data_IF_042310012667
#
_entry.id   IF_042310012667
#
_cell.length_a   1.000
_cell.length_b   1.000
_cell.length_c   1.000
_cell.angle_alpha   90.00
_cell.angle_beta   90.00
_cell.angle_gamma   90.00
#
_symmetry.space_group_name_H-M   'P 1'
#
loop_
_entity.id
_entity.type
_entity.pdbx_description
1 polymer ?
#
# COMPACT_ATOMS: atom_id res chain seq x y z
N UNK A 1 21.27 15.12 -15.50
CA UNK A 1 19.52 14.93 -15.76
C UNK A 1 18.85 15.56 -14.33
N UNK A 2 17.77 15.56 -15.10
CA UNK A 2 16.82 16.16 -13.40
C UNK A 2 16.57 15.32 -12.99
N UNK A 3 16.36 14.90 -11.70
CA UNK A 3 15.69 14.17 -10.76
C UNK A 3 14.29 14.67 -10.19
N UNK A 4 13.27 14.13 -10.87
CA UNK A 4 11.53 14.43 -9.87
C UNK A 4 11.05 13.56 -9.27
N UNK A 5 11.06 14.01 -7.75
CA UNK A 5 10.18 13.06 -7.31
C UNK A 5 8.41 14.19 -7.03
N UNK A 6 7.71 13.31 -7.10
CA UNK A 6 5.80 13.63 -6.89
C UNK A 6 6.10 12.11 -6.03
N UNK A 7 4.86 13.17 -4.58
CA UNK A 7 3.96 12.34 -4.22
C UNK A 7 2.69 12.44 -4.76
N UNK A 8 2.38 11.39 -4.93
CA UNK A 8 0.91 10.85 -5.38
C UNK A 8 -0.30 10.08 -4.52
N UNK A 9 -1.58 10.68 -4.71
CA UNK A 9 -2.45 9.67 -4.52
C UNK A 9 -3.68 9.08 -5.73
N UNK A 10 -4.04 7.70 -5.01
CA UNK A 10 -4.37 7.26 -6.68
C UNK A 10 -6.18 6.12 -5.70
N UNK A 11 -7.11 6.37 -6.47
CA UNK A 11 -8.04 5.17 -6.28
C UNK A 11 -7.24 3.56 -7.11
N UNK A 12 -7.37 2.54 -6.64
CA UNK A 12 -6.83 1.64 -7.13
C UNK A 12 -7.46 0.61 -7.67
N UNK A 13 -8.94 0.70 -7.45
CA UNK A 13 -9.95 0.02 -7.77
C UNK A 13 -10.13 -0.48 -9.71
N UNK A 14 -10.17 0.36 -9.92
CA UNK A 14 -9.91 0.24 -11.82
C UNK A 14 -8.61 0.40 -12.56
N UNK A 15 -7.32 -0.37 -11.68
CA UNK A 15 -6.01 -0.24 -12.40
C UNK A 15 -5.70 -1.88 -11.58
N UNK A 16 -4.92 -1.99 -12.70
CA UNK A 16 -4.58 -3.68 -12.63
C UNK A 16 -3.10 -3.55 -11.38
N UNK A 17 -3.17 -2.75 -10.29
CA UNK A 17 -1.99 -2.47 -9.42
C UNK A 17 -0.96 -1.55 -10.25
N UNK A 18 -0.25 -0.90 -9.23
CA UNK A 18 1.23 0.03 -9.54
C UNK A 18 1.88 -0.24 -10.73
N UNK A 19 2.53 -1.30 -10.89
CA UNK A 19 3.76 -1.56 -11.58
C UNK A 19 3.19 -2.20 -13.37
N UNK A 20 3.37 -1.19 -14.53
CA UNK A 20 3.42 -1.69 -15.96
C UNK A 20 3.37 -2.99 -16.24
N UNK A 21 2.29 -3.30 -16.98
CA UNK A 21 1.77 -4.94 -17.13
C UNK A 21 1.31 -4.24 -18.91
N UNK A 22 1.92 -4.81 -19.58
CA UNK A 22 1.31 -4.90 -21.12
C UNK A 22 -0.01 -5.34 -21.43
N UNK A 23 -1.06 -4.13 -22.31
CA UNK A 23 -2.41 -4.58 -21.82
C UNK A 23 -3.44 -3.81 -21.05
N UNK A 24 -2.29 -3.45 -19.32
CA UNK A 24 -2.91 -2.96 -18.70
C UNK A 24 -3.16 -1.93 -18.27
N UNK A 25 -4.35 -1.56 -17.48
CA UNK A 25 -3.94 -0.11 -16.97
C UNK A 25 -3.51 -0.06 -15.72
N UNK A 26 -2.45 0.54 -15.72
CA UNK A 26 -1.90 0.85 -14.10
C UNK A 26 -1.31 1.83 -14.05
N UNK A 27 -1.12 1.76 -12.87
CA UNK A 27 -0.78 3.84 -12.08
C UNK A 27 0.52 3.79 -12.87
N UNK A 28 1.82 2.92 -13.19
CA UNK A 28 3.01 3.59 -13.90
C UNK A 28 3.04 4.07 -15.29
N UNK A 29 1.96 3.30 -15.59
CA UNK A 29 1.50 3.53 -16.93
C UNK A 29 1.04 4.66 -17.19
N UNK A 30 -0.40 4.97 -16.71
CA UNK A 30 -0.85 6.39 -16.90
C UNK A 30 0.16 7.46 -16.44
N UNK A 31 1.20 7.06 -15.39
CA UNK A 31 1.94 8.27 -15.61
C UNK A 31 3.19 8.79 -16.63
N UNK A 32 3.88 7.73 -16.57
CA UNK A 32 4.69 7.44 -17.92
C UNK A 32 4.24 7.64 -19.10
N UNK A 33 3.20 6.94 -19.78
CA UNK A 33 2.25 8.29 -20.69
C UNK A 33 2.61 9.42 -20.58
N UNK A 34 1.43 10.46 -19.51
CA UNK A 34 1.65 11.59 -19.88
C UNK A 34 2.64 12.19 -19.50
N UNK A 35 3.41 11.79 -18.28
CA UNK A 35 5.53 11.99 -18.43
C UNK A 35 6.17 12.11 -19.55
N UNK A 36 5.86 10.84 -20.39
CA UNK A 36 6.51 11.03 -22.17
C UNK A 36 6.09 12.19 -22.77
N UNK A 37 5.08 12.39 -22.76
CA UNK A 37 4.40 13.55 -23.37
C UNK A 37 4.76 14.76 -23.41
N UNK A 38 4.87 14.90 -21.58
CA UNK A 38 5.42 16.14 -21.88
C UNK A 38 7.02 16.85 -21.82
N UNK A 39 7.33 15.75 -21.38
CA UNK A 39 8.81 15.98 -22.03
C UNK A 39 9.51 15.57 -23.09
N UNK A 40 9.09 15.24 -24.26
CA UNK A 40 9.07 14.45 -25.07
C UNK A 40 10.38 13.56 -25.09
N UNK A 41 10.33 12.52 -24.14
CA UNK A 41 11.26 11.64 -24.20
C UNK A 41 10.83 10.15 -23.50
N UNK A 42 11.19 9.19 -23.45
CA UNK A 42 10.36 7.67 -22.85
C UNK A 42 11.36 8.49 -21.51
N UNK A 43 10.19 8.27 -20.64
CA UNK A 43 10.12 8.42 -19.25
C UNK A 43 10.08 7.07 -18.28
N UNK A 44 10.83 6.78 -17.74
CA UNK A 44 10.11 5.36 -16.65
C UNK A 44 10.29 6.10 -15.22
N UNK A 45 8.97 5.84 -14.75
CA UNK A 45 9.01 6.22 -13.11
C UNK A 45 9.29 4.65 -12.24
N UNK A 46 9.42 5.27 -10.89
CA UNK A 46 10.25 4.59 -9.96
C UNK A 46 9.68 4.59 -9.16
N UNK A 47 8.76 3.69 -8.05
CA UNK A 47 7.54 3.77 -7.34
C UNK A 47 8.60 3.19 -5.68
N UNK A 48 7.91 3.86 -4.69
CA UNK A 48 8.42 3.41 -3.80
C UNK A 48 8.23 2.06 -3.14
N UNK A 49 7.31 1.72 -3.69
CA UNK A 49 6.41 0.31 -3.44
C UNK A 49 5.21 -0.20 -4.27
N UNK A 50 5.64 -1.52 -4.70
CA UNK A 50 3.99 -1.89 -5.67
C UNK A 50 2.66 -1.86 -4.77
N UNK A 51 1.50 -1.50 -5.27
CA UNK A 51 0.46 -1.77 -4.95
C UNK A 51 -0.36 -3.28 -5.56
N UNK A 52 -0.86 -3.75 -5.05
CA UNK A 52 -1.76 -4.85 -5.83
C UNK A 52 -2.99 -4.42 -6.89
N UNK A 53 -3.53 -4.89 -7.14
CA UNK A 53 -4.74 -4.82 -8.31
C UNK A 53 -5.90 -4.15 -7.35
N UNK A 54 -6.34 -3.10 -7.48
CA UNK A 54 -7.48 -2.95 -6.41
C UNK A 54 -6.88 -2.06 -5.37
N UNK A 55 -5.78 -2.00 -4.93
CA UNK A 55 -5.19 -1.18 -3.83
C UNK A 55 -5.17 0.17 -3.87
N UNK A 56 -5.23 1.05 -2.94
CA UNK A 56 -5.40 2.52 -3.19
C UNK A 56 -3.87 3.13 -2.48
N UNK A 57 -3.88 4.53 -2.69
CA UNK A 57 -2.29 5.22 -2.18
C UNK A 57 -3.08 6.42 -1.96
N UNK A 58 -3.12 6.89 -0.46
CA UNK A 58 -2.90 8.42 0.00
C UNK A 58 -1.81 9.40 0.01
N UNK A 59 -0.66 8.31 0.19
CA UNK A 59 1.47 9.17 -0.20
C UNK A 59 1.67 8.44 -0.90
N UNK A 60 1.73 7.67 -1.97
CA UNK A 60 2.85 7.15 -3.10
C UNK A 60 4.01 7.69 -3.09
N UNK A 61 5.00 7.47 -3.22
CA UNK A 61 6.07 8.62 -3.94
C UNK A 61 6.73 7.61 -4.83
N UNK A 62 7.02 8.43 -6.26
CA UNK A 62 7.64 8.25 -7.14
C UNK A 62 8.73 9.37 -7.42
N UNK A 63 10.13 8.59 -8.42
CA UNK A 63 10.88 9.35 -8.90
C UNK A 63 10.82 9.31 -10.25
N UNK A 64 11.24 9.83 -11.14
CA UNK A 64 11.51 9.95 -12.63
C UNK A 64 12.87 10.96 -13.08
N UNK A 65 13.60 10.62 -13.99
CA UNK A 65 14.86 11.08 -14.44
C UNK A 65 14.67 11.93 -15.69
N UNK A 66 14.72 13.27 -16.19
CA UNK A 66 14.17 13.91 -17.55
C UNK A 66 15.96 14.43 -17.91
N UNK A 67 15.74 14.65 -19.70
CA UNK A 67 16.69 15.61 -19.66
C UNK A 67 16.88 16.80 -19.86
N UNK A 68 16.52 17.17 -18.53
CA UNK A 68 16.43 18.58 -17.72
C UNK A 68 15.15 18.91 -17.24
N UNK A 69 14.46 20.27 -17.56
CA UNK A 69 13.91 20.95 -16.96
C UNK A 69 11.81 20.87 -17.90
N UNK A 70 12.54 21.24 -19.45
CA UNK A 70 11.63 21.76 -20.20
C UNK A 70 10.78 22.73 -19.96
N UNK A 71 11.48 23.65 -19.41
CA UNK A 71 10.53 25.05 -18.85
C UNK A 71 9.31 24.70 -17.73
N UNK A 72 9.83 23.08 -17.36
CA UNK A 72 8.80 22.87 -16.12
C UNK A 72 9.43 23.68 -14.70
N UNK A 73 9.03 24.65 -13.99
CA UNK A 73 9.13 24.35 -12.21
C UNK A 73 8.38 23.56 -12.19
N UNK A 74 8.29 23.02 -10.31
CA UNK A 74 7.71 22.08 -9.49
C UNK A 74 6.32 22.34 -9.93
N UNK A 75 6.06 23.73 -9.40
CA UNK A 75 4.29 24.39 -9.46
C UNK A 75 3.82 23.89 -10.92
N UNK A 76 4.18 24.38 -11.87
CA UNK A 76 3.70 24.41 -13.25
C UNK A 76 3.78 22.85 -13.80
N UNK A 77 4.68 22.03 -13.34
CA UNK A 77 4.81 20.74 -13.92
C UNK A 77 3.29 19.98 -12.37
N UNK A 78 3.60 20.18 -11.80
CA UNK A 78 2.11 19.82 -10.35
C UNK A 78 0.56 20.66 -11.07
N UNK A 79 0.46 21.51 -12.03
CA UNK A 79 -1.12 22.32 -12.06
C UNK A 79 -0.94 21.30 -13.40
N UNK A 80 -0.17 20.87 -14.34
CA UNK A 80 -0.20 20.15 -15.96
C UNK A 80 -0.31 18.90 -15.69
N UNK A 81 0.03 18.27 -14.72
CA UNK A 81 0.15 16.92 -14.48
C UNK A 81 -1.60 16.74 -13.65
N UNK A 82 -1.78 17.31 -12.80
CA UNK A 82 -3.17 16.92 -12.61
C UNK A 82 -4.12 17.43 -13.14
N UNK A 83 -3.82 18.23 -14.46
CA UNK A 83 -4.72 18.39 -15.90
C UNK A 83 -5.37 17.88 -17.15
N UNK A 84 -3.92 16.54 -17.03
CA UNK A 84 -3.78 15.51 -18.11
C UNK A 84 -3.64 13.85 -17.58
N UNK A 85 -3.46 14.20 -16.19
CA UNK A 85 -4.24 12.55 -15.42
C UNK A 85 -5.23 12.41 -15.37
N UNK A 86 -5.42 11.21 -15.30
CA UNK A 86 -6.71 10.73 -15.41
C UNK A 86 -7.66 10.72 -13.90
N UNK A 87 -8.88 11.33 -13.48
CA UNK A 87 -9.36 11.48 -12.22
C UNK A 87 -8.99 10.60 -10.51
N UNK A 88 -8.50 9.40 -11.14
CA UNK A 88 -8.10 8.51 -10.01
C UNK A 88 -6.67 8.76 -9.75
N UNK A 89 -6.10 9.52 -10.22
CA UNK A 89 -4.48 10.07 -9.92
C UNK A 89 -4.42 11.03 -9.72
N UNK A 90 -3.93 11.77 -8.71
CA UNK A 90 -3.71 12.77 -8.20
C UNK A 90 -2.17 12.87 -7.34
N UNK A 91 -1.23 14.34 -8.21
CA UNK A 91 -0.12 14.65 -7.97
C UNK A 91 -0.48 15.89 -7.04
N UNK A 92 0.21 15.18 -5.22
CA UNK A 92 -0.19 16.06 -4.20
C UNK A 92 1.10 16.90 -4.12
N UNK A 93 2.42 16.75 -4.58
CA UNK A 93 3.78 17.64 -4.74
C UNK A 93 4.29 16.76 -5.69
N UNK A 94 5.71 18.13 -6.02
CA UNK A 94 6.81 17.47 -7.02
C UNK A 94 7.73 18.48 -6.30
N UNK A 95 8.67 18.09 -6.29
CA UNK A 95 9.97 18.45 -6.06
C UNK A 95 10.84 18.03 -6.73
N UNK A 96 12.47 19.00 -6.94
CA UNK A 96 13.59 18.66 -7.52
C UNK A 96 14.20 17.67 -6.47
N UNK A 97 14.99 16.82 -6.56
CA UNK A 97 15.76 16.04 -5.62
C UNK A 97 17.16 15.40 -5.72
N UNK A 98 18.18 15.72 -5.41
CA UNK A 98 19.63 14.42 -5.46
C UNK A 98 19.03 13.93 -6.32
N UNK A 99 20.18 13.76 -7.54
CA UNK A 99 20.64 12.85 -8.63
C UNK A 99 20.63 11.23 -7.69
N UNK A 100 21.10 10.87 -6.82
CA UNK A 100 21.34 9.12 -5.93
C UNK A 100 19.72 9.28 -5.62
N UNK A 101 18.59 10.16 -5.24
CA UNK A 101 17.41 9.91 -4.53
C UNK A 101 16.98 8.75 -5.18
N UNK A 102 16.56 7.98 -4.65
CA UNK A 102 15.43 6.40 -5.32
C UNK A 102 14.28 6.75 -4.61
N UNK A 103 13.39 6.46 -5.33
CA UNK A 103 11.60 6.30 -4.43
C UNK A 103 11.80 5.24 -3.58
N UNK A 104 12.39 3.95 -3.91
CA UNK A 104 12.29 2.46 -3.83
C UNK A 104 12.87 2.53 -2.38
N UNK A 105 14.86 2.68 -3.04
CA UNK A 105 15.66 2.30 -2.09
C UNK A 105 16.10 3.39 -0.82
N UNK A 106 15.69 4.62 -1.25
CA UNK A 106 16.13 5.69 0.19
C UNK A 106 14.83 5.58 1.19
N UNK A 107 13.47 4.93 0.59
CA UNK A 107 12.93 4.84 1.37
C UNK A 107 12.98 4.02 3.09
N UNK A 108 12.96 4.61 4.32
CA UNK A 108 13.44 3.96 5.62
C UNK A 108 11.82 3.44 6.04
N UNK A 109 10.95 3.86 6.05
CA UNK A 109 9.84 3.36 6.29
C UNK A 109 8.41 3.56 5.31
N UNK A 110 7.64 2.75 5.36
CA UNK A 110 6.52 2.62 4.46
C UNK A 110 5.24 2.53 5.64
N UNK A 111 4.25 3.16 5.45
CA UNK A 111 2.89 3.13 6.14
C UNK A 111 1.73 2.70 5.33
N UNK A 112 0.85 1.27 5.83
CA UNK A 112 -0.03 1.32 5.19
C UNK A 112 -0.98 1.55 6.23
N UNK A 113 -2.19 1.67 6.07
CA UNK A 113 -3.90 1.68 6.52
C UNK A 113 -4.78 0.27 6.14
N UNK A 114 -5.23 -0.35 6.65
CA UNK A 114 -6.33 -1.02 6.39
C UNK A 114 -7.87 -1.21 6.58
N UNK A 115 -9.01 -0.61 5.98
CA UNK A 115 -10.15 0.27 6.32
C UNK A 115 -11.12 -0.82 6.33
N UNK A 116 -11.36 -1.18 7.24
CA UNK A 116 -12.41 -2.40 7.82
C UNK A 116 -14.14 -1.37 8.17
N UNK A 117 -14.89 -2.05 7.70
CA UNK A 117 -16.54 -1.35 7.64
C UNK A 117 -17.23 -2.28 8.43
N UNK A 118 -17.27 -2.24 10.00
CA UNK A 118 -18.23 -3.36 10.63
C UNK A 118 -19.48 -2.48 10.91
N UNK A 119 -20.48 -3.28 10.54
CA UNK A 119 -21.72 -2.84 10.80
C UNK A 119 -23.10 -3.76 10.07
N UNK A 120 -24.34 -4.34 10.69
CA UNK A 120 -25.10 -5.17 10.18
C UNK A 120 -25.16 -4.57 8.81
N UNK A 121 -25.56 -3.29 8.32
CA UNK A 121 -25.77 -2.77 7.11
C UNK A 121 -24.58 -2.08 6.18
N UNK A 122 -24.91 -2.13 5.45
CA UNK A 122 -23.64 -1.94 4.01
C UNK A 122 -23.64 -0.81 3.73
N UNK A 123 -22.84 0.15 4.16
CA UNK A 123 -22.86 1.29 3.18
C UNK A 123 -22.20 1.66 1.85
N UNK A 124 -22.83 1.71 0.91
CA UNK A 124 -22.69 2.06 -0.65
C UNK A 124 -21.86 2.57 -1.02
N UNK A 125 -21.01 3.87 0.04
CA UNK A 125 -20.41 4.66 -0.48
C UNK A 125 -18.97 3.95 0.19
N UNK A 126 -19.32 3.86 0.83
CA UNK A 126 -17.81 2.48 1.89
C UNK A 126 -17.50 1.39 0.79
N UNK A 127 -18.20 1.21 0.10
CA UNK A 127 -17.88 -0.47 -0.78
C UNK A 127 -16.94 -0.85 -1.55
N UNK A 128 -16.24 0.25 -2.01
CA UNK A 128 -14.72 0.16 -3.09
C UNK A 128 -13.54 0.53 -2.07
N UNK A 129 -14.10 1.08 -0.59
CA UNK A 129 -12.91 1.67 0.01
C UNK A 129 -13.06 1.26 1.14
N UNK A 130 -13.70 0.17 1.85
CA UNK A 130 -13.50 -0.25 3.30
C UNK A 130 -13.67 -2.14 3.13
N UNK A 131 -13.37 -2.53 3.74
CA UNK A 131 -13.64 -4.14 4.21
C UNK A 131 -15.10 -4.10 4.51
N UNK A 132 -16.32 -4.40 4.00
CA UNK A 132 -17.42 -4.57 4.87
C UNK A 132 -17.63 -6.16 5.96
N UNK A 133 -17.79 -6.00 7.09
CA UNK A 133 -17.90 -6.88 7.75
C UNK A 133 -19.33 -7.11 8.65
N UNK A 134 -20.21 -7.66 8.63
CA UNK A 134 -21.55 -7.42 8.67
C UNK A 134 -21.61 -8.26 10.78
N UNK A 135 -20.52 -9.14 10.75
CA UNK A 135 -20.65 -9.36 11.68
C UNK A 135 -20.23 -9.15 13.04
N UNK A 136 -20.25 -9.07 13.96
CA UNK A 136 -19.52 -8.55 15.78
C UNK A 136 -18.25 -8.94 16.31
N UNK A 137 -17.68 -7.94 15.65
CA UNK A 137 -16.01 -8.42 15.64
C UNK A 137 -15.23 -7.79 16.98
N UNK A 138 -14.49 -8.61 17.67
CA UNK A 138 -14.13 -8.57 19.50
C UNK A 138 -12.75 -7.68 18.84
N UNK A 139 -13.26 -6.13 19.38
CA UNK A 139 -11.86 -5.32 19.07
C UNK A 139 -10.91 -5.57 20.20
N UNK A 140 -10.86 -6.01 21.55
CA UNK A 140 -9.88 -6.18 22.13
C UNK A 140 -9.34 -7.57 21.63
N UNK A 141 -9.13 -8.40 20.74
CA UNK A 141 -8.64 -9.32 19.87
C UNK A 141 -8.20 -8.83 18.85
N UNK A 142 -8.84 -8.08 18.19
CA UNK A 142 -7.95 -7.41 17.35
C UNK A 142 -6.25 -6.77 17.88
N UNK A 143 -6.56 -5.96 18.78
CA UNK A 143 -5.91 -5.27 19.63
C UNK A 143 -5.11 -5.70 19.90
N UNK A 144 -5.04 -7.36 20.48
CA UNK A 144 -3.91 -8.50 21.02
C UNK A 144 -3.48 -8.89 19.85
N UNK A 145 -3.94 -9.01 18.69
CA UNK A 145 -3.58 -9.94 17.76
C UNK A 145 -2.56 -8.56 17.04
N UNK A 146 -3.19 -7.72 16.55
CA UNK A 146 -1.67 -6.87 16.08
C UNK A 146 -0.43 -6.34 16.72
N UNK A 147 -0.43 -6.01 17.94
CA UNK A 147 0.12 -6.22 18.95
C UNK A 147 1.43 -7.48 18.64
N UNK A 148 0.91 -9.08 18.43
CA UNK A 148 1.67 -9.79 18.38
C UNK A 148 2.84 -9.59 16.76
N UNK A 149 1.90 -8.78 16.13
CA UNK A 149 3.10 -9.07 14.74
C UNK A 149 4.03 -7.64 14.89
N UNK A 150 3.93 -6.70 15.95
CA UNK A 150 4.87 -5.82 16.25
C UNK A 150 6.41 -6.36 16.50
N UNK A 151 7.27 -6.12 16.09
CA UNK A 151 8.87 -6.69 16.16
C UNK A 151 9.10 -7.45 14.74
N UNK A 152 10.03 -8.31 15.23
CA UNK A 152 11.34 -9.04 13.79
C UNK A 152 10.64 -10.15 14.14
N UNK A 153 9.73 -10.51 12.58
CA UNK A 153 9.36 -11.87 12.84
C UNK A 153 9.42 -12.65 11.37
N UNK A 154 9.48 -14.17 10.96
CA UNK A 154 9.32 -14.21 9.70
C UNK A 154 7.75 -14.11 9.48
N UNK A 155 7.56 -13.66 8.34
CA UNK A 155 6.21 -13.21 7.58
C UNK A 155 5.97 -14.20 6.68
N UNK A 156 7.00 -15.23 5.90
CA UNK A 156 6.64 -16.55 4.92
C UNK A 156 5.33 -16.68 5.22
N UNK A 157 4.12 -16.90 5.92
CA UNK A 157 3.24 -17.67 6.42
C UNK A 157 1.95 -16.71 6.11
N UNK A 158 2.22 -15.45 5.87
CA UNK A 158 1.44 -14.04 6.17
C UNK A 158 2.09 -13.49 4.51
N UNK A 159 2.17 -13.80 3.46
CA UNK A 159 2.77 -13.19 2.31
C UNK A 159 2.75 -14.44 1.07
N UNK A 160 2.99 -13.87 -0.25
CA UNK A 160 3.11 -14.67 -0.71
C UNK A 160 4.86 -14.30 -1.45
N UNK A 161 5.54 -15.66 -1.43
CA UNK A 161 6.96 -15.07 -1.25
C UNK A 161 7.40 -15.77 -2.66
N UNK A 162 8.41 -15.69 -3.15
CA UNK A 162 9.46 -16.53 -4.11
C UNK A 162 10.39 -17.00 -3.29
N UNK A 163 10.76 -18.20 -3.75
CA UNK A 163 12.18 -18.56 -2.52
C UNK A 163 13.07 -18.32 -2.21
N UNK A 164 13.77 -16.72 -2.90
CA UNK A 164 14.89 -16.28 -3.01
C UNK A 164 14.26 -14.79 -2.20
N UNK A 165 13.00 -14.62 -1.62
CA UNK A 165 12.33 -13.67 -0.61
C UNK A 165 13.21 -13.46 0.57
N UNK A 166 14.04 -12.29 0.91
CA UNK A 166 13.71 -12.07 2.69
C UNK A 166 12.79 -11.85 3.55
N UNK A 167 12.09 -13.22 4.20
CA UNK A 167 10.79 -12.68 5.32
C UNK A 167 11.15 -12.55 6.27
N UNK A 168 11.96 -12.45 7.14
CA UNK A 168 12.25 -11.51 8.22
C UNK A 168 12.53 -10.11 8.11
N UNK A 169 10.97 -9.39 8.67
CA UNK A 169 11.08 -7.98 9.00
C UNK A 169 10.69 -7.72 9.84
N UNK A 170 11.13 -6.30 10.39
CA UNK A 170 10.77 -5.63 11.82
C UNK A 170 9.56 -5.12 11.12
N UNK A 171 9.00 -5.22 11.87
CA UNK A 171 7.42 -4.11 11.92
C UNK A 171 7.58 -3.14 13.01
N UNK A 172 7.22 -2.31 12.64
CA UNK A 172 7.83 -1.09 13.54
C UNK A 172 6.64 -0.74 14.37
N UNK A 173 5.34 -0.21 13.80
CA UNK A 173 3.90 -0.05 14.38
C UNK A 173 3.17 -0.90 13.71
N UNK A 174 1.62 -1.22 14.84
CA UNK A 174 0.85 -2.15 14.22
C UNK A 174 -0.27 -2.04 15.17
N UNK A 175 -1.07 -1.69 14.63
CA UNK A 175 -1.98 -1.02 15.86
C UNK A 175 -3.53 -0.39 15.29
N UNK A 176 -4.63 -0.74 15.67
CA UNK A 176 -6.00 -0.29 15.67
C UNK A 176 -6.57 0.41 16.10
N UNK A 177 -7.21 1.43 15.01
CA UNK A 177 -7.90 2.61 15.62
C UNK A 177 -9.60 2.66 15.00
N UNK A 178 -10.46 2.55 16.65
CA UNK A 178 -11.88 2.73 15.90
C UNK A 178 -12.24 4.23 16.14
N UNK A 179 -13.40 4.44 15.18
CA UNK A 179 -14.50 5.62 14.93
C UNK A 179 -15.58 5.17 14.46
N UNK A 180 -16.40 4.76 15.69
CA UNK A 180 -18.04 4.53 15.23
C UNK A 180 -17.90 2.91 14.80
N UNK A 181 -18.11 2.68 13.28
CA UNK A 181 -18.48 1.67 12.94
C UNK A 181 -16.54 1.34 12.07
N UNK A 182 -15.87 2.57 12.25
CA UNK A 182 -14.59 2.62 11.08
C UNK A 182 -13.80 1.59 11.98
N UNK A 183 -13.32 0.74 11.58
CA UNK A 183 -12.17 0.16 12.74
C UNK A 183 -11.06 0.03 11.23
N UNK A 184 -9.96 1.44 11.92
CA UNK A 184 -8.55 1.53 10.67
C UNK A 184 -7.52 0.64 11.28
N UNK A 185 -7.00 -0.37 10.54
CA UNK A 185 -5.41 -0.69 10.96
C UNK A 185 -4.49 0.29 10.30
N UNK A 186 -3.21 0.67 11.35
CA UNK A 186 -2.26 1.41 10.65
C UNK A 186 -0.56 0.07 10.99
N UNK A 187 -0.15 0.00 10.12
CA UNK A 187 1.33 -0.78 10.41
C UNK A 187 2.18 0.15 9.44
N UNK A 188 3.52 0.12 9.92
CA UNK A 188 4.72 0.21 9.51
C UNK A 188 5.69 -0.75 9.22
N UNK A 189 6.56 -0.83 8.32
CA UNK A 189 7.94 -1.55 8.34
C UNK A 189 9.09 -0.42 7.31
N UNK A 190 10.12 -1.41 6.98
CA UNK A 190 10.83 -0.63 5.91
C UNK A 190 10.50 -1.27 4.65
N UNK A 191 9.99 -2.45 4.51
CA UNK A 191 9.84 -3.07 3.28
C UNK A 191 8.51 -3.76 3.68
N UNK A 192 7.37 -4.13 2.93
CA UNK A 192 6.48 -5.13 2.90
C UNK A 192 6.31 -6.42 1.79
N UNK A 193 6.00 -7.70 2.05
CA UNK A 193 6.11 -8.77 0.61
C UNK A 193 4.76 -8.49 0.08
N UNK A 194 4.52 -9.28 -0.81
CA UNK A 194 3.23 -9.25 -1.81
C UNK A 194 2.27 -9.67 -1.09
N UNK A 195 1.18 -8.88 -1.07
CA UNK A 195 0.11 -9.16 0.27
C UNK A 195 0.46 -9.46 1.42
N UNK A 196 1.51 -9.13 2.14
CA UNK A 196 1.54 -9.56 3.29
C UNK A 196 0.74 -8.72 4.38
N UNK A 197 0.64 -7.31 3.90
CA UNK A 197 -0.88 -6.56 4.98
C UNK A 197 -1.93 -7.27 4.98
N UNK A 198 -2.05 -7.56 3.89
CA UNK A 198 -3.57 -8.20 3.71
C UNK A 198 -3.94 -9.46 4.08
N UNK A 199 -2.76 -10.50 4.17
CA UNK A 199 -2.96 -11.52 5.10
C UNK A 199 -2.38 -11.30 6.86
N UNK A 200 -1.86 -10.54 6.80
CA UNK A 200 -1.85 -9.80 8.52
C UNK A 200 -3.07 -9.60 8.86
N UNK A 201 -4.31 -8.79 8.04
CA UNK A 201 -5.37 -7.74 8.60
C UNK A 201 -6.33 -9.46 8.66
N UNK A 202 -6.35 -10.11 7.01
CA UNK A 202 -7.09 -11.39 7.38
C UNK A 202 -7.17 -11.82 8.16
N UNK A 203 -5.99 -12.59 8.61
CA UNK A 203 -5.78 -12.98 10.22
C UNK A 203 -6.09 -12.53 11.41
N UNK A 204 -6.17 -11.30 11.90
CA UNK A 204 -6.62 -10.88 12.71
C UNK A 204 -7.99 -10.72 12.72
N UNK A 205 -8.40 -10.78 11.68
CA UNK A 205 -10.09 -10.85 11.20
C UNK A 205 -10.66 -11.75 11.66
N UNK A 206 -10.18 -13.21 11.49
CA UNK A 206 -10.50 -14.72 11.74
C UNK A 206 -10.50 -14.79 13.26
N UNK A 207 -9.60 -14.34 13.77
CA UNK A 207 -9.35 -14.40 15.06
C UNK A 207 -10.86 -13.90 15.72
N UNK A 208 -10.90 -12.14 15.52
CA UNK A 208 -11.43 -11.30 16.27
C UNK A 208 -13.27 -11.99 15.92
N UNK A 209 -13.45 -12.67 14.95
CA UNK A 209 -14.67 -13.50 14.81
C UNK A 209 -15.21 -14.83 15.40
N UNK A 210 -13.65 -15.11 15.63
CA UNK A 210 -13.62 -16.30 16.82
C UNK A 210 -13.44 -17.99 16.22
N UNK A 211 -13.00 -17.64 14.61
CA UNK A 211 -12.44 -18.41 13.92
C UNK A 211 -11.17 -19.32 13.99
N UNK A 212 -10.16 -18.85 14.69
CA UNK A 212 -8.98 -19.12 14.72
C UNK A 212 -8.47 -18.21 16.26
N UNK A 213 -7.61 -18.89 16.95
CA UNK A 213 -6.80 -18.46 18.14
C UNK A 213 -5.76 -17.44 18.35
N UNK A 214 -5.48 -16.79 19.41
CA UNK A 214 -3.92 -15.73 19.50
C UNK A 214 -2.93 -17.00 19.50
N UNK A 215 -2.93 -18.03 20.08
CA UNK A 215 -2.17 -18.89 20.36
C UNK A 215 -1.90 -19.72 19.14
N UNK A 216 -2.65 -20.02 18.31
CA UNK A 216 -2.60 -20.71 16.72
C UNK A 216 -1.45 -18.94 15.77
N UNK A 217 -1.94 -18.12 16.14
CA UNK A 217 -1.29 -17.20 15.48
C UNK A 217 0.60 -16.70 15.84
N UNK A 218 0.46 -17.17 17.26
CA UNK A 218 1.84 -16.94 17.98
C UNK A 218 2.37 -18.39 17.42
N UNK A 219 2.03 -19.31 17.16
CA UNK A 219 2.65 -20.43 16.75
C UNK A 219 3.16 -20.22 15.10
N UNK A 220 2.31 -19.79 14.54
CA UNK A 220 2.46 -19.14 13.14
C UNK A 220 3.61 -18.35 13.00
N UNK A 221 3.79 -17.18 13.69
CA UNK A 221 5.03 -16.47 13.64
C UNK A 221 6.47 -16.76 14.17
N UNK A 222 6.33 -17.87 14.88
CA UNK A 222 7.52 -19.05 15.55
C UNK A 222 7.97 -19.95 14.32
N UNK A 223 7.18 -21.04 13.68
CA UNK A 223 7.10 -21.46 12.85
C UNK A 223 6.52 -21.64 11.04
N UNK A 224 7.33 -21.77 10.50
CA UNK A 224 6.93 -22.37 9.28
C UNK A 224 6.56 -23.42 8.80
N UNK A 225 4.81 -22.88 8.61
CA UNK A 225 3.80 -23.97 8.53
C UNK A 225 3.63 -24.11 6.24
N UNK A 226 2.96 -24.99 6.11
CA UNK A 226 2.51 -25.60 4.99
C UNK A 226 1.56 -24.96 4.58
N UNK A 227 0.63 -24.63 5.20
CA UNK A 227 -0.73 -24.13 5.21
C UNK A 227 -0.35 -22.37 5.97
N UNK A 228 -1.05 -21.53 4.92
CA UNK A 228 -1.43 -19.90 5.38
C UNK A 228 -2.15 -19.81 6.69
N UNK A 229 -2.00 -19.05 7.06
CA UNK A 229 -3.01 -18.96 8.69
C UNK A 229 -4.62 -18.09 8.00
N UNK A 230 -4.76 -17.40 7.25
CA UNK A 230 -5.48 -16.61 6.60
C UNK A 230 -5.72 -16.93 4.92
N UNK A 231 -6.88 -15.99 4.51
CA UNK A 231 -6.62 -15.87 3.24
C UNK A 231 -6.45 -13.94 3.31
N UNK A 232 -5.83 -13.71 2.24
CA UNK A 232 -5.84 -12.30 2.13
C UNK A 232 -6.78 -11.52 1.90
N UNK A 233 -6.94 -10.06 3.27
CA UNK A 233 -8.03 -9.44 3.11
C UNK A 233 -8.26 -8.79 1.94
N UNK A 234 -9.56 -8.75 1.18
CA UNK A 234 -10.05 -7.42 0.30
C UNK A 234 -8.88 -5.96 -0.33
N UNK A 235 -8.47 -6.45 -1.30
CA UNK A 235 -7.64 -4.84 -1.86
C UNK A 235 -8.34 -3.66 -1.74
N UNK A 236 -9.65 -3.24 -1.85
CA UNK A 236 -9.53 -2.43 -1.43
C UNK A 236 -10.18 -1.46 -0.49
N UNK A 237 -10.24 -2.30 0.63
CA UNK A 237 -9.72 -1.43 2.20
C UNK A 237 -8.08 -1.13 2.62
N UNK A 238 -7.16 -1.52 1.33
CA UNK A 238 -5.74 -1.00 1.68
C UNK A 238 -5.76 -0.16 1.12
N UNK A 239 -5.01 0.96 1.60
CA UNK A 239 -3.89 1.79 1.18
C UNK A 239 -2.29 2.33 1.64
N UNK A 240 -1.85 2.72 1.00
CA UNK A 240 -0.42 2.94 0.91
C UNK A 240 -0.69 4.65 1.30
N UNK A 241 -0.46 4.62 2.39
CA UNK A 241 -0.83 5.89 3.53
C UNK A 241 0.27 7.10 3.33
N UNK A 242 1.92 6.49 3.61
CA UNK A 242 2.52 7.48 3.49
C UNK A 242 3.98 6.42 3.16
N UNK A 243 4.89 7.14 2.58
CA UNK A 243 6.56 6.78 3.04
C UNK A 243 8.10 7.93 3.04
N UNK A 244 8.45 7.56 4.59
CA UNK A 244 8.90 8.37 5.15
C UNK A 244 10.63 8.46 4.63
N UNK A 245 11.53 9.07 4.32
CA UNK A 245 12.83 9.11 3.78
C UNK A 245 13.74 9.38 4.87
#
# INVERSE_FOLDING_TARGET
>A
MTNWKLEISYIGKDFYGFQKQPGKRTIQGELEKVLSFLFDEEIRVIGAGRTDTGVHALGQVVNFKSRGHKGFSCDKLHKVLNRLLPEDIKIKKVEIVDDSFHARYSAKRRWYIYVVYNNYERDLFLKDYSWWISREINRELLIFSANLFKGVHDFKNFCVTEDEDQTVIEVYESFWYFKKDLLIYFISAPFFLRKMVRFIVGSMVEIALGRKSLIELEDYLKEERKERFSVPAPPWGLYLFRVDY
#
